data_IF_954390321173
#
_entry.id   IF_954390321173
#
_cell.length_a   1.000
_cell.length_b   1.000
_cell.length_c   1.000
_cell.angle_alpha   90.00
_cell.angle_beta   90.00
_cell.angle_gamma   90.00
#
_symmetry.space_group_name_H-M   'P 1'
#
loop_
_entity.id
_entity.type
_entity.pdbx_description
1 polymer ?
#
# COMPACT_ATOMS: atom_id res chain seq x y z
N UNK A 1 4.81 21.99 13.16
CA UNK A 1 3.46 22.04 11.51
C UNK A 1 4.08 20.72 10.62
N UNK A 2 3.37 19.32 10.42
CA UNK A 2 3.66 18.51 10.48
C UNK A 2 3.42 18.02 8.70
N UNK A 3 4.22 17.21 7.76
CA UNK A 3 4.73 17.25 6.81
C UNK A 3 3.66 17.55 5.56
N UNK A 4 2.04 17.16 5.73
CA UNK A 4 1.56 17.45 5.13
C UNK A 4 0.07 18.14 5.72
N UNK A 5 0.94 18.29 7.24
CA UNK A 5 -0.75 19.23 7.67
C UNK A 5 -1.60 18.91 8.06
N UNK A 6 -1.80 17.09 8.66
CA UNK A 6 -3.33 16.87 8.98
C UNK A 6 -3.19 16.38 10.61
N UNK A 7 -3.60 17.48 10.86
CA UNK A 7 -3.79 17.14 12.88
C UNK A 7 -4.23 16.06 13.31
N UNK A 8 -5.33 15.21 12.41
CA UNK A 8 -5.97 14.03 13.65
C UNK A 8 -5.15 13.32 12.56
N UNK A 9 -4.31 12.66 12.01
CA UNK A 9 -3.90 11.88 11.14
C UNK A 9 -3.74 10.68 11.69
N UNK A 10 -4.23 9.18 11.78
CA UNK A 10 -4.21 8.01 12.34
C UNK A 10 -4.21 6.98 11.75
N UNK A 11 -4.45 5.81 12.54
CA UNK A 11 -4.69 4.38 11.96
C UNK A 11 -5.37 4.24 12.27
N UNK A 12 -6.62 3.23 11.40
CA UNK A 12 -7.92 3.08 12.07
C UNK A 12 -8.29 1.68 13.05
N UNK A 13 -6.32 1.27 13.17
CA UNK A 13 -6.38 -0.27 13.70
C UNK A 13 -6.20 0.77 15.21
N UNK A 14 -5.39 1.89 15.40
CA UNK A 14 -5.48 2.31 16.91
C UNK A 14 -6.74 3.70 16.95
N UNK A 15 -7.07 4.36 16.16
CA UNK A 15 -8.57 5.31 16.40
C UNK A 15 -9.77 4.58 15.07
N UNK A 16 -10.31 3.98 15.59
CA UNK A 16 -11.29 3.56 14.39
C UNK A 16 -12.22 4.63 13.91
N UNK A 17 -12.29 5.79 14.95
CA UNK A 17 -13.03 6.91 14.80
C UNK A 17 -12.23 8.12 14.45
N UNK A 18 -10.94 8.04 14.22
CA UNK A 18 -10.28 8.93 13.22
C UNK A 18 -10.62 10.28 11.70
N UNK A 19 -10.53 11.06 12.29
CA UNK A 19 -11.42 11.85 10.64
C UNK A 19 -10.38 12.20 9.65
N UNK A 20 -9.26 11.57 9.69
CA UNK A 20 -8.11 11.43 8.92
C UNK A 20 -7.59 10.34 9.04
N UNK A 21 -8.17 8.88 8.41
CA UNK A 21 -7.51 7.54 8.40
C UNK A 21 -6.48 7.37 7.49
N UNK A 22 -5.06 7.71 7.38
CA UNK A 22 -4.13 7.77 6.81
C UNK A 22 -4.07 6.44 6.55
N UNK A 23 -3.92 5.39 7.66
CA UNK A 23 -3.33 3.83 7.27
C UNK A 23 -5.27 3.45 7.71
N UNK A 24 -5.47 2.34 6.22
CA UNK A 24 -6.74 2.07 6.75
C UNK A 24 -7.17 0.67 6.70
N UNK A 25 -7.97 -0.14 7.15
CA UNK A 25 -8.19 -1.59 6.40
C UNK A 25 -8.51 -1.71 5.51
N UNK A 26 -8.16 -2.70 4.37
CA UNK A 26 -8.19 -3.03 3.16
C UNK A 26 -9.56 -3.23 3.34
N UNK A 27 -10.16 -2.60 1.71
CA UNK A 27 -11.48 -2.48 1.72
C UNK A 27 -12.48 -3.67 1.24
N UNK A 28 -11.70 -4.91 1.05
CA UNK A 28 -11.55 -6.25 0.14
C UNK A 28 -12.36 -6.70 1.60
N UNK A 29 -11.60 -6.84 2.47
CA UNK A 29 -11.31 -7.04 3.92
C UNK A 29 -12.21 -6.66 5.10
N UNK A 30 -12.92 -5.66 4.84
CA UNK A 30 -14.10 -5.12 5.20
C UNK A 30 -15.68 -5.94 5.12
N UNK A 31 -15.62 -6.31 3.79
CA UNK A 31 -16.59 -7.01 3.78
C UNK A 31 -16.61 -8.33 4.43
N UNK A 32 -15.32 -8.93 4.28
CA UNK A 32 -15.00 -10.17 5.20
C UNK A 32 -15.54 -10.07 6.37
N UNK A 33 -14.79 -9.27 7.37
CA UNK A 33 -14.68 -8.91 8.59
C UNK A 33 -16.20 -9.17 8.86
N UNK A 34 -17.27 -8.29 8.61
CA UNK A 34 -18.76 -8.25 8.70
C UNK A 34 -19.30 -9.51 8.33
N UNK A 35 -18.81 -10.93 7.47
CA UNK A 35 -18.91 -12.15 7.19
C UNK A 35 -18.24 -12.76 8.41
N UNK A 36 -17.80 -12.08 9.59
CA UNK A 36 -16.40 -13.39 10.62
C UNK A 36 -16.24 -13.90 10.36
N UNK A 37 -15.38 -14.07 9.37
CA UNK A 37 -14.73 -14.61 8.05
C UNK A 37 -13.01 -14.45 8.75
N UNK A 38 -12.69 -14.33 9.67
CA UNK A 38 -11.56 -13.63 10.63
C UNK A 38 -10.46 -14.40 9.80
N UNK A 39 -10.41 -15.48 9.22
CA UNK A 39 -9.44 -16.45 8.89
C UNK A 39 -9.09 -15.40 7.61
N UNK A 40 -10.35 -15.00 6.44
CA UNK A 40 -9.74 -14.50 5.34
C UNK A 40 -9.41 -12.78 5.11
N UNK A 41 -9.45 -12.26 6.01
CA UNK A 41 -9.25 -10.82 6.30
C UNK A 41 -7.68 -10.56 6.24
N UNK A 42 -6.93 -11.25 5.64
CA UNK A 42 -5.28 -10.69 5.86
C UNK A 42 -4.75 -11.12 4.11
N UNK A 43 -4.26 -10.03 4.00
CA UNK A 43 -3.35 -9.52 2.35
C UNK A 43 -2.41 -11.00 2.20
N UNK A 44 -2.41 -11.99 2.29
CA UNK A 44 -1.58 -13.33 2.32
C UNK A 44 -0.58 -13.51 0.61
N UNK A 45 0.41 -14.13 0.87
CA UNK A 45 0.74 -14.66 -0.58
C UNK A 45 1.62 -13.75 -1.46
N UNK A 46 2.17 -13.70 -2.67
CA UNK A 46 2.86 -12.90 -2.94
C UNK A 46 1.98 -12.35 -4.36
N UNK A 47 2.16 -11.03 -4.09
CA UNK A 47 1.61 -9.99 -4.79
C UNK A 47 2.23 -9.42 -5.60
N UNK A 48 1.97 -9.36 -7.24
CA UNK A 48 2.80 -8.04 -7.89
C UNK A 48 2.75 -6.54 -7.58
N UNK A 49 3.86 -5.88 -7.85
CA UNK A 49 3.79 -5.20 -7.46
C UNK A 49 4.68 -3.94 -8.72
N UNK A 50 4.19 -2.85 -9.45
CA UNK A 50 5.31 -1.76 -9.98
C UNK A 50 6.18 -1.15 -8.82
N UNK A 51 7.68 -1.36 -9.14
CA UNK A 51 8.36 -0.27 -8.77
C UNK A 51 8.66 0.77 -9.89
N UNK A 52 8.90 2.30 -9.44
CA UNK A 52 8.54 3.44 -9.93
C UNK A 52 10.28 3.62 -10.61
N UNK A 53 10.36 3.47 -12.03
CA UNK A 53 11.47 3.70 -12.51
C UNK A 53 11.84 5.36 -11.98
N UNK A 54 13.52 5.72 -12.05
CA UNK A 54 14.15 6.66 -11.65
C UNK A 54 14.34 6.63 -9.42
N UNK A 55 13.94 5.92 -9.08
CA UNK A 55 13.35 5.53 -7.59
C UNK A 55 14.52 4.69 -7.15
N UNK A 56 15.70 5.69 -5.69
CA UNK A 56 16.88 4.16 -5.92
C UNK A 56 15.95 2.44 -5.22
N UNK A 57 14.81 2.39 -5.05
CA UNK A 57 14.27 0.95 -4.65
C UNK A 57 14.76 0.57 -6.15
N UNK A 58 14.09 1.07 -7.65
CA UNK A 58 13.78 0.57 -8.84
C UNK A 58 15.64 0.34 -9.02
N UNK A 59 16.41 1.10 -8.88
CA UNK A 59 17.78 0.89 -8.91
C UNK A 59 18.09 -0.35 -8.29
N UNK A 60 18.31 -0.72 -6.95
CA UNK A 60 18.59 -1.84 -6.12
C UNK A 60 17.78 -3.05 -6.90
N UNK A 61 16.43 -3.17 -7.27
CA UNK A 61 15.97 -4.48 -7.82
C UNK A 61 16.39 -4.36 -9.26
N UNK A 62 16.95 -3.49 -9.83
CA UNK A 62 17.46 -3.81 -10.87
C UNK A 62 19.14 -4.20 -10.44
N UNK A 63 19.71 -3.94 -9.91
CA UNK A 63 20.90 -4.53 -9.37
C UNK A 63 21.50 -5.80 -8.97
N UNK A 64 20.25 -6.38 -8.43
CA UNK A 64 20.02 -7.63 -7.52
C UNK A 64 18.73 -8.53 -8.74
N UNK A 65 18.55 -8.19 -9.80
CA UNK A 65 17.90 -8.51 -10.66
C UNK A 65 16.63 -9.01 -10.06
N UNK A 66 16.22 -8.42 -9.56
CA UNK A 66 14.93 -8.76 -8.61
C UNK A 66 13.33 -8.71 -9.66
N UNK A 67 13.47 -8.57 -10.88
CA UNK A 67 12.21 -7.89 -11.55
C UNK A 67 11.50 -9.13 -12.04
N UNK A 68 10.13 -9.40 -12.29
CA UNK A 68 9.69 -10.29 -12.95
C UNK A 68 9.80 -9.71 -14.47
N UNK A 69 9.24 -8.31 -14.47
CA UNK A 69 9.58 -7.73 -15.59
C UNK A 69 9.99 -6.24 -15.58
N UNK A 70 11.56 -6.36 -16.00
CA UNK A 70 12.31 -5.16 -16.37
C UNK A 70 11.65 -3.94 -16.53
N UNK A 71 11.28 -4.10 -18.23
CA UNK A 71 10.89 -3.52 -18.53
C UNK A 71 9.11 -2.05 -18.33
N UNK A 72 8.33 -3.47 -17.60
CA UNK A 72 7.03 -2.46 -16.90
C UNK A 72 7.24 -2.77 -15.36
N UNK A 73 8.28 -2.64 -14.66
CA UNK A 73 8.79 -2.53 -13.37
C UNK A 73 8.49 -3.78 -12.32
N UNK A 74 8.19 -4.70 -12.63
CA UNK A 74 7.03 -5.23 -11.90
C UNK A 74 8.24 -6.68 -11.45
N UNK A 75 7.74 -6.62 -10.03
CA UNK A 75 8.58 -7.63 -8.74
C UNK A 75 7.02 -8.29 -8.25
N UNK A 76 7.33 -9.29 -7.34
CA UNK A 76 6.19 -10.00 -6.69
C UNK A 76 7.32 -10.57 -5.45
N UNK A 77 6.11 -10.05 -4.54
CA UNK A 77 6.71 -9.87 -3.02
C UNK A 77 5.28 -10.65 -1.94
N UNK A 78 5.81 -10.59 -0.94
CA UNK A 78 4.83 -11.54 0.00
C UNK A 78 4.82 -10.75 1.01
N UNK A 79 2.91 -10.73 1.03
CA UNK A 79 2.32 -9.95 1.87
C UNK A 79 1.36 -10.45 2.98
N UNK A 80 2.00 -9.71 3.98
CA UNK A 80 1.47 -10.47 5.05
C UNK A 80 0.89 -9.34 6.26
N UNK A 81 0.18 -8.59 5.81
CA UNK A 81 -0.79 -7.14 6.74
C UNK A 81 -2.33 -7.24 6.02
N UNK A 82 -3.13 -6.37 7.44
CA UNK A 82 -4.39 -6.31 6.97
C UNK A 82 -4.80 -4.39 6.64
N UNK A 83 -3.59 -3.77 7.10
CA UNK A 83 -3.97 -2.65 6.84
C UNK A 83 -2.86 -1.80 5.76
N UNK A 84 -3.66 -0.95 4.99
CA UNK A 84 -2.94 -0.58 4.25
C UNK A 84 -2.75 1.28 3.95
N UNK A 85 -1.75 1.53 3.33
CA UNK A 85 -1.71 3.42 3.04
C UNK A 85 -3.13 3.38 2.38
N UNK A 86 -3.72 4.58 3.13
CA UNK A 86 -5.12 5.37 1.93
C UNK A 86 -4.72 6.07 0.73
N UNK A 87 -4.97 5.86 -0.42
CA UNK A 87 -5.01 5.84 -2.17
C UNK A 87 -5.15 7.92 -1.65
N UNK A 88 -6.61 7.93 -1.10
CA UNK A 88 -7.14 9.16 -1.02
C UNK A 88 -6.04 10.27 -0.56
N UNK A 89 -4.94 9.89 0.25
CA UNK A 89 -3.90 11.03 0.44
C UNK A 89 -2.68 11.08 0.00
N UNK A 90 -2.47 9.89 -0.98
CA UNK A 90 -1.46 9.83 -1.63
C UNK A 90 -1.11 10.90 -2.25
N UNK A 91 -2.23 12.17 -3.06
CA UNK A 91 -1.91 13.43 -4.14
C UNK A 91 -0.82 14.61 -2.68
N UNK A 92 -1.69 14.51 -1.67
CA UNK A 92 -0.89 15.32 -0.67
C UNK A 92 0.48 15.10 0.00
N UNK A 93 0.44 13.88 0.08
CA UNK A 93 2.37 13.21 0.26
C UNK A 93 2.87 13.57 -0.77
N UNK A 94 1.94 13.18 -2.17
CA UNK A 94 3.08 13.29 -3.28
C UNK A 94 3.65 14.87 -3.18
N UNK A 95 2.72 15.94 -3.30
CA UNK A 95 2.84 17.08 -2.87
C UNK A 95 3.71 18.13 -2.52
N UNK A 96 3.95 16.86 -1.24
CA UNK A 96 4.93 17.67 0.29
C UNK A 96 5.91 17.33 -0.47
N UNK A 97 6.19 16.35 -1.36
CA UNK A 97 7.57 15.80 -1.75
C UNK A 97 7.68 14.54 -1.31
N UNK A 98 7.10 13.58 -0.84
CA UNK A 98 6.74 12.12 -0.71
C UNK A 98 6.89 11.03 -1.87
N UNK A 99 7.76 10.21 -2.67
CA UNK A 99 7.00 9.28 -3.69
C UNK A 99 7.16 8.55 -3.13
N UNK A 100 5.92 7.69 -3.50
CA UNK A 100 5.57 6.27 -3.63
C UNK A 100 6.71 5.49 -4.31
N UNK A 101 7.51 4.71 -3.99
CA UNK A 101 8.38 4.38 -4.93
C UNK A 101 7.72 2.63 -5.02
N UNK A 102 7.03 1.86 -4.87
CA UNK A 102 6.50 0.91 -5.27
C UNK A 102 5.19 0.77 -4.90
N UNK A 103 3.93 0.44 -6.05
CA UNK A 103 2.77 0.26 -5.47
C UNK A 103 2.08 -1.36 -5.97
N UNK A 104 1.58 -1.63 -5.19
CA UNK A 104 0.95 -3.05 -5.54
C UNK A 104 0.28 -2.73 -6.38
N UNK A 105 -0.35 -4.19 -7.34
CA UNK A 105 -1.02 -3.89 -8.55
C UNK A 105 -2.21 -4.72 -7.33
N UNK A 106 -3.64 -4.50 -7.40
CA UNK A 106 -4.75 -5.46 -7.06
C UNK A 106 -4.70 -5.82 -8.10
N UNK A 107 -4.89 -7.00 -8.14
CA UNK A 107 -5.48 -7.84 -8.94
C UNK A 107 -6.66 -7.49 -9.65
N UNK A 108 -6.94 -7.25 -10.79
CA UNK A 108 -8.43 -7.43 -11.39
C UNK A 108 -8.91 -8.55 -11.31
N UNK A 109 -9.61 -8.54 -10.33
CA UNK A 109 -10.77 -10.12 -10.42
C UNK A 109 -10.95 -10.22 -11.54
N UNK A 110 -10.65 -11.74 -11.90
CA UNK A 110 -11.01 -12.57 -12.74
C UNK A 110 -12.72 -13.09 -12.38
#
# INVERSE_FOLDING_TARGET
>A
MGFVGFKDANTTENNPKTKQPVIHLIPSQKELMKRRAYGGTMRLGGWEAKVKEGTRAYALYDRYNDFINKAKGLTSERHRHRYEFNDKYAKDFEKAGLVKAKRCIEAKGG
#
